data_IF_970536031142
#
_entry.id   IF_970536031142
#
_cell.length_a   1.000
_cell.length_b   1.000
_cell.length_c   1.000
_cell.angle_alpha   90.00
_cell.angle_beta   90.00
_cell.angle_gamma   90.00
#
_symmetry.space_group_name_H-M   'P 1'
#
loop_
_entity.id
_entity.type
_entity.pdbx_description
1 polymer ?
#
# COMPACT_ATOMS: atom_id res chain seq x y z
N UNK A 1 26.31 64.32 -50.97
CA UNK A 1 25.92 63.67 -51.79
C UNK A 1 25.65 62.29 -50.85
N UNK A 2 24.85 61.74 -50.20
CA UNK A 2 24.36 61.03 -49.19
C UNK A 2 24.33 59.29 -49.98
N UNK A 3 25.04 58.49 -49.51
CA UNK A 3 25.08 57.20 -50.08
C UNK A 3 24.67 55.79 -48.99
N UNK A 4 23.77 55.83 -48.27
CA UNK A 4 22.93 54.57 -47.97
C UNK A 4 24.12 53.47 -47.26
N UNK A 5 23.90 53.40 -46.13
CA UNK A 5 23.81 52.34 -45.07
C UNK A 5 23.00 50.80 -46.09
N UNK A 6 23.80 50.12 -46.00
CA UNK A 6 23.28 48.64 -46.32
C UNK A 6 22.07 48.14 -45.43
N UNK A 7 21.05 48.72 -45.11
CA UNK A 7 20.14 47.96 -43.79
C UNK A 7 20.90 46.70 -43.83
N UNK A 8 20.78 46.14 -42.22
CA UNK A 8 21.31 44.85 -41.97
C UNK A 8 19.76 44.25 -41.75
N UNK A 9 20.15 43.46 -42.81
CA UNK A 9 18.88 42.00 -43.71
C UNK A 9 19.37 40.37 -42.51
N UNK A 10 18.96 41.27 -41.39
CA UNK A 10 18.80 40.53 -39.88
C UNK A 10 17.80 39.26 -40.85
N UNK A 11 18.20 38.07 -41.04
CA UNK A 11 17.03 36.93 -41.78
C UNK A 11 15.74 36.68 -41.05
N UNK A 12 14.62 36.54 -42.00
CA UNK A 12 13.58 35.96 -41.33
C UNK A 12 14.06 34.93 -41.08
N UNK A 13 14.55 33.70 -41.48
CA UNK A 13 15.06 32.68 -41.28
C UNK A 13 15.22 32.22 -39.48
N UNK A 14 15.82 33.78 -39.14
CA UNK A 14 15.87 33.09 -37.60
C UNK A 14 14.75 33.60 -36.32
N UNK A 15 14.03 34.09 -37.55
CA UNK A 15 12.81 34.47 -36.75
C UNK A 15 12.08 33.16 -36.56
N UNK A 16 11.83 32.60 -37.75
CA UNK A 16 11.08 31.25 -37.95
C UNK A 16 12.01 29.81 -37.30
N UNK A 17 13.15 29.88 -37.10
CA UNK A 17 13.87 28.45 -36.79
C UNK A 17 13.84 28.98 -34.91
N UNK A 18 13.73 30.27 -34.50
CA UNK A 18 13.12 30.27 -33.08
C UNK A 18 12.10 29.99 -32.78
N UNK A 19 10.95 30.15 -33.65
CA UNK A 19 9.84 29.41 -33.25
C UNK A 19 9.51 28.50 -33.32
N UNK A 20 10.56 27.72 -34.13
CA UNK A 20 10.39 26.27 -34.85
C UNK A 20 11.18 25.63 -32.97
N UNK A 21 12.30 26.01 -33.13
CA UNK A 21 12.98 25.69 -31.29
C UNK A 21 11.73 25.83 -30.11
N UNK A 22 11.21 27.14 -30.29
CA UNK A 22 9.88 27.67 -29.12
C UNK A 22 8.77 26.04 -29.06
N UNK A 23 8.54 26.10 -30.25
CA UNK A 23 7.54 24.94 -30.19
C UNK A 23 7.97 23.58 -29.99
N UNK A 24 9.19 22.85 -30.42
CA UNK A 24 9.95 21.45 -30.04
C UNK A 24 9.85 21.25 -28.63
N UNK A 25 9.95 22.93 -27.78
CA UNK A 25 10.86 23.15 -26.51
C UNK A 25 9.44 23.10 -25.43
N UNK A 26 8.30 23.43 -26.13
CA UNK A 26 6.89 23.71 -25.88
C UNK A 26 6.06 22.20 -25.44
N UNK A 27 6.55 21.34 -26.92
CA UNK A 27 6.48 20.13 -26.90
C UNK A 27 7.19 19.23 -25.76
N UNK A 28 7.95 19.27 -25.67
CA UNK A 28 9.10 18.63 -24.97
C UNK A 28 8.56 18.90 -23.70
N UNK A 29 7.97 20.06 -23.10
CA UNK A 29 7.78 20.30 -22.18
C UNK A 29 6.31 19.46 -21.48
N UNK A 30 5.32 19.92 -22.62
CA UNK A 30 3.65 19.15 -22.31
C UNK A 30 4.16 17.63 -22.13
N UNK A 31 4.91 16.69 -23.35
CA UNK A 31 5.53 15.31 -23.19
C UNK A 31 6.00 15.05 -21.57
N UNK A 32 6.78 16.03 -21.41
CA UNK A 32 7.07 15.91 -19.60
C UNK A 32 5.99 15.85 -18.46
N UNK A 33 5.28 17.08 -18.79
CA UNK A 33 3.42 17.59 -17.78
C UNK A 33 3.01 15.94 -17.78
N UNK A 34 2.86 15.60 -19.17
CA UNK A 34 1.99 14.27 -19.06
C UNK A 34 2.24 13.23 -18.35
N UNK A 35 4.14 13.22 -18.90
CA UNK A 35 4.47 11.68 -17.66
C UNK A 35 4.41 12.10 -16.10
N UNK A 36 4.85 13.21 -15.82
CA UNK A 36 4.58 13.86 -14.42
C UNK A 36 3.47 13.42 -13.76
N UNK A 37 2.56 14.16 -14.63
CA UNK A 37 0.85 13.51 -13.84
C UNK A 37 0.76 12.18 -14.28
N UNK A 38 0.98 11.03 -15.06
CA UNK A 38 1.00 10.05 -15.36
C UNK A 38 1.67 9.06 -14.18
N UNK A 39 2.73 9.67 -13.40
CA UNK A 39 3.38 9.02 -12.46
C UNK A 39 3.09 9.65 -10.97
N UNK A 40 2.58 10.49 -11.03
CA UNK A 40 1.49 10.98 -9.81
C UNK A 40 1.14 10.15 -9.55
N UNK A 41 -0.43 10.27 -10.88
CA UNK A 41 -1.55 9.31 -10.66
C UNK A 41 -1.02 7.80 -10.06
N UNK A 42 -0.18 7.23 -10.42
CA UNK A 42 0.17 6.00 -10.51
C UNK A 42 0.77 5.68 -9.34
N UNK A 43 1.82 6.61 -8.80
CA UNK A 43 1.84 7.37 -7.34
C UNK A 43 0.85 6.81 -6.08
N UNK A 44 -0.07 8.39 -6.04
CA UNK A 44 -1.89 7.62 -5.46
C UNK A 44 -2.59 6.15 -5.52
N UNK A 45 -2.76 6.20 -6.60
CA UNK A 45 -3.25 4.61 -6.48
C UNK A 45 -2.12 3.59 -6.34
N UNK A 46 -0.88 4.07 -6.06
CA UNK A 46 0.28 2.44 -5.30
C UNK A 46 -0.26 2.90 -3.88
N UNK A 47 -0.84 4.49 -3.23
CA UNK A 47 -0.51 4.24 -2.03
C UNK A 47 -2.15 4.25 -1.50
N UNK A 48 -3.26 4.37 -2.31
CA UNK A 48 -4.18 3.97 -1.86
C UNK A 48 -4.22 2.59 -1.81
N UNK A 49 -3.93 1.50 -2.40
CA UNK A 49 -4.18 0.14 -2.23
C UNK A 49 -3.38 0.03 -0.80
N UNK A 50 -1.95 0.38 -0.77
CA UNK A 50 -0.75 0.48 0.82
C UNK A 50 -1.65 0.72 1.94
N UNK A 51 -2.57 1.67 1.80
CA UNK A 51 -3.34 2.26 2.61
C UNK A 51 -4.71 1.02 2.81
N UNK A 52 -5.31 0.84 2.32
CA UNK A 52 -6.20 -0.74 2.11
C UNK A 52 -5.29 -1.78 2.37
N UNK A 53 -4.48 -2.19 2.24
CA UNK A 53 -4.13 -3.20 2.71
C UNK A 53 -3.21 -3.04 4.06
N UNK A 54 -2.64 -2.40 4.29
CA UNK A 54 -2.67 -1.79 6.04
C UNK A 54 -3.82 -1.93 6.77
N UNK A 55 -4.48 -1.51 6.08
CA UNK A 55 -5.91 -1.41 7.27
C UNK A 55 -6.86 -2.73 7.43
N UNK A 56 -6.75 -3.35 6.12
CA UNK A 56 -6.99 -4.69 6.25
C UNK A 56 -6.31 -6.04 7.09
N UNK A 57 -5.05 -5.43 7.39
CA UNK A 57 -4.42 -6.10 8.43
C UNK A 57 -4.45 -6.25 9.68
N UNK A 58 -4.44 -4.67 9.98
CA UNK A 58 -4.76 -4.33 11.25
C UNK A 58 -6.11 -4.92 11.43
N UNK A 59 -6.71 -5.18 11.11
CA UNK A 59 -8.43 -5.59 11.22
C UNK A 59 -8.28 -6.84 11.57
N UNK A 60 -7.26 -7.85 10.92
CA UNK A 60 -7.34 -8.96 10.82
C UNK A 60 -6.81 -9.57 12.36
N UNK A 61 -6.04 -8.38 12.84
CA UNK A 61 -4.96 -8.37 14.08
C UNK A 61 -6.19 -8.34 15.09
N UNK A 62 -6.87 -7.60 15.23
CA UNK A 62 -8.48 -7.22 16.08
C UNK A 62 -9.32 -8.16 15.85
N UNK A 63 -9.38 -9.17 14.81
CA UNK A 63 -10.05 -10.12 15.21
C UNK A 63 -9.57 -11.01 15.20
N UNK A 64 -8.10 -11.19 15.53
CA UNK A 64 -7.02 -12.25 15.87
C UNK A 64 -7.71 -12.16 17.86
N UNK A 65 -7.36 -10.76 18.30
CA UNK A 65 -7.57 -10.38 19.64
C UNK A 65 -8.51 -10.80 19.81
N UNK A 66 -9.60 -10.47 19.63
CA UNK A 66 -10.83 -10.58 19.76
C UNK A 66 -10.85 -12.26 19.78
N UNK A 67 -11.12 -13.26 18.91
CA UNK A 67 -11.02 -14.53 18.88
C UNK A 67 -9.99 -15.14 19.98
N UNK A 68 -9.06 -14.20 20.63
CA UNK A 68 -8.18 -15.22 21.66
C UNK A 68 -8.67 -15.01 22.89
N UNK A 69 -9.35 -13.83 23.51
CA UNK A 69 -9.96 -13.42 24.46
C UNK A 69 -11.12 -13.97 24.54
N UNK A 70 -11.74 -14.34 23.39
CA UNK A 70 -12.98 -15.52 23.64
C UNK A 70 -12.52 -17.30 23.82
N UNK A 71 -11.22 -17.83 23.38
CA UNK A 71 -10.43 -18.87 23.63
C UNK A 71 -10.08 -18.30 25.36
N UNK A 72 -9.58 -17.42 25.75
CA UNK A 72 -9.18 -17.78 26.78
C UNK A 72 -10.52 -17.50 27.60
N UNK A 73 -11.79 -16.88 27.79
CA UNK A 73 -12.94 -17.02 28.45
C UNK A 73 -12.97 -18.49 28.72
N UNK A 74 -13.17 -19.20 27.37
CA UNK A 74 -13.79 -20.76 27.10
C UNK A 74 -13.04 -21.52 28.25
N UNK A 75 -12.12 -21.47 28.26
CA UNK A 75 -10.96 -22.23 28.75
C UNK A 75 -10.32 -22.13 29.99
N UNK A 76 -10.71 -20.58 30.65
CA UNK A 76 -10.50 -20.17 31.98
C UNK A 76 -11.88 -21.00 32.59
N UNK A 77 -13.26 -20.86 31.53
CA UNK A 77 -14.35 -21.27 32.18
C UNK A 77 -14.63 -22.95 32.11
N UNK A 78 -13.72 -23.60 31.25
CA UNK A 78 -13.60 -24.87 31.19
C UNK A 78 -12.88 -25.24 32.56
N UNK A 79 -11.87 -24.74 33.30
CA UNK A 79 -11.13 -24.98 34.05
C UNK A 79 -11.47 -25.02 35.33
N UNK A 80 -12.22 -23.57 35.36
CA UNK A 80 -13.07 -23.81 36.24
C UNK A 80 -14.32 -24.81 36.94
N UNK A 81 -14.93 -24.70 35.55
CA UNK A 81 -16.05 -26.49 35.51
C UNK A 81 -15.12 -27.56 36.55
N UNK A 82 -13.88 -27.70 35.48
CA UNK A 82 -13.21 -29.34 35.85
C UNK A 82 -12.83 -28.61 37.45
N UNK A 83 -12.05 -27.59 38.04
CA UNK A 83 -12.36 -27.62 39.54
C UNK A 83 -12.90 -28.18 40.48
N UNK A 84 -14.73 -27.68 39.75
CA UNK A 84 -15.92 -28.10 40.78
C UNK A 84 -16.36 -28.91 40.75
N UNK A 85 -15.93 -29.84 39.20
CA UNK A 85 -16.73 -31.37 39.44
C UNK A 85 -15.53 -32.31 39.00
N UNK A 86 -15.45 -33.77 39.82
CA UNK A 86 -14.88 -34.51 39.65
C UNK A 86 -15.73 -35.96 38.44
N UNK A 87 -15.86 -36.10 37.75
CA UNK A 87 -14.10 -35.75 36.44
C UNK A 87 -14.87 -35.04 35.60
N UNK A 88 -13.58 -34.82 34.45
CA UNK A 88 -13.59 -34.29 33.02
C UNK A 88 -15.09 -34.84 32.26
N UNK A 89 -15.81 -34.07 32.23
CA UNK A 89 -16.80 -34.38 31.60
C UNK A 89 -16.63 -33.68 30.18
N UNK A 90 -17.02 -34.49 28.69
CA UNK A 90 -17.26 -34.27 27.00
C UNK A 90 -17.09 -33.09 27.14
N UNK A 91 -18.26 -32.05 27.62
CA UNK A 91 -17.97 -30.77 27.93
C UNK A 91 -17.19 -29.74 27.91
N UNK A 92 -16.00 -30.26 29.05
CA UNK A 92 -14.87 -29.62 28.87
C UNK A 92 -14.02 -29.72 28.35
N UNK A 93 -13.50 -30.85 27.45
CA UNK A 93 -12.95 -31.23 26.48
C UNK A 93 -13.42 -30.43 25.18
N UNK A 94 -14.89 -30.43 25.02
CA UNK A 94 -15.03 -29.72 23.77
C UNK A 94 -15.11 -28.38 24.07
N UNK A 95 -15.10 -27.43 25.12
CA UNK A 95 -14.71 -26.28 24.95
C UNK A 95 -13.09 -26.04 25.29
N UNK A 96 -12.46 -26.61 25.08
CA UNK A 96 -10.85 -26.42 25.15
C UNK A 96 -10.69 -26.74 23.69
N UNK A 97 -11.38 -28.08 22.87
CA UNK A 97 -11.21 -27.86 21.78
C UNK A 97 -11.38 -26.80 20.76
N UNK A 98 -12.47 -26.30 21.77
CA UNK A 98 -13.19 -24.95 20.52
C UNK A 98 -12.43 -23.97 20.90
N UNK A 99 -11.67 -23.77 22.05
CA UNK A 99 -10.54 -23.12 22.40
C UNK A 99 -8.97 -23.11 21.72
N UNK A 100 -8.89 -24.24 21.51
CA UNK A 100 -7.74 -24.31 20.30
C UNK A 100 -8.15 -24.01 19.30
N UNK A 101 -8.93 -24.47 18.42
CA UNK A 101 -9.07 -24.06 16.93
C UNK A 101 -9.33 -22.27 16.73
N UNK A 102 -10.19 -21.66 18.04
CA UNK A 102 -10.01 -20.27 17.94
C UNK A 102 -8.49 -19.71 18.13
N UNK A 103 -7.72 -20.32 18.50
CA UNK A 103 -6.23 -20.00 18.59
C UNK A 103 -5.45 -19.73 17.39
N UNK A 104 -5.78 -21.27 16.94
CA UNK A 104 -5.38 -21.84 15.26
C UNK A 104 -5.82 -20.97 14.80
N UNK A 105 -6.97 -20.13 14.39
CA UNK A 105 -7.65 -19.61 13.42
C UNK A 105 -7.00 -17.89 13.63
N UNK A 106 -6.86 -17.49 14.99
CA UNK A 106 -5.90 -15.99 15.53
C UNK A 106 -4.34 -16.21 14.95
N UNK A 107 -4.14 -17.38 15.06
CA UNK A 107 -2.19 -17.51 14.34
C UNK A 107 -2.32 -17.44 12.85
N UNK A 108 -3.60 -18.25 12.19
CA UNK A 108 -3.97 -17.46 10.74
C UNK A 108 -3.94 -16.07 10.23
N UNK A 109 -4.72 -15.48 11.10
CA UNK A 109 -5.31 -14.13 10.89
C UNK A 109 -3.82 -13.34 10.81
N UNK A 110 -3.18 -13.09 12.17
CA UNK A 110 -1.70 -13.10 12.48
C UNK A 110 -0.64 -12.97 11.52
N UNK A 111 -0.79 -14.35 10.62
CA UNK A 111 0.43 -14.92 9.95
C UNK A 111 0.09 -14.31 8.21
N UNK A 112 -1.40 -14.25 8.38
CA UNK A 112 -2.06 -13.12 6.94
C UNK A 112 -1.26 -11.68 6.74
N UNK A 113 -1.18 -11.45 8.25
CA UNK A 113 -1.79 -9.63 8.07
C UNK A 113 -0.22 -9.46 8.55
N UNK A 114 0.57 -10.26 8.60
CA UNK A 114 2.25 -10.01 8.59
C UNK A 114 2.66 -10.08 7.40
N UNK A 115 2.11 -10.96 6.69
CA UNK A 115 2.51 -11.28 5.19
C UNK A 115 1.85 -9.84 4.55
N UNK A 116 0.91 -9.69 4.63
CA UNK A 116 0.46 -8.17 3.76
C UNK A 116 0.82 -7.00 3.91
N UNK A 117 1.98 -7.05 5.38
CA UNK A 117 2.90 -5.95 5.99
C UNK A 117 4.09 -6.08 4.97
N UNK A 118 4.39 -7.18 5.08
CA UNK A 118 5.83 -7.67 4.76
C UNK A 118 5.93 -7.51 3.05
N UNK A 119 4.62 -7.69 2.03
CA UNK A 119 4.41 -7.81 0.91
C UNK A 119 4.81 -5.73 0.40
N UNK A 120 4.20 -4.97 1.31
CA UNK A 120 4.90 -3.83 0.98
C UNK A 120 5.96 -3.21 1.59
N UNK A 121 7.00 -3.83 2.30
CA UNK A 121 8.62 -3.87 2.34
C UNK A 121 9.20 -4.20 1.14
N UNK A 122 8.75 -5.15 0.52
CA UNK A 122 9.29 -5.70 -0.30
C UNK A 122 9.28 -4.82 -2.18
N UNK A 123 7.88 -4.42 -2.13
CA UNK A 123 7.74 -3.79 -3.43
C UNK A 123 8.56 -2.06 -3.19
N UNK A 124 8.77 -1.89 -2.12
CA UNK A 124 9.61 -1.09 -1.24
C UNK A 124 10.98 -0.97 -1.78
N UNK A 125 11.45 -1.92 -1.43
CA UNK A 125 12.91 -2.00 -2.02
C UNK A 125 12.74 -2.52 -3.37
N UNK A 126 11.86 -3.05 -4.43
CA UNK A 126 12.00 -3.06 -5.75
C UNK A 126 11.53 -2.16 -6.77
N UNK A 127 11.35 -0.75 -5.93
CA UNK A 127 11.08 0.44 -6.73
C UNK A 127 12.33 1.05 -6.81
N UNK A 128 12.83 1.33 -8.87
CA UNK A 128 14.21 2.12 -9.19
C UNK A 128 14.21 3.31 -8.17
N UNK A 129 14.87 3.08 -7.20
CA UNK A 129 15.52 4.67 -7.11
C UNK A 129 16.52 5.52 -8.09
N UNK A 130 15.85 6.43 -8.83
CA UNK A 130 16.26 7.08 -9.58
C UNK A 130 16.41 8.75 -8.69
#
# INVERSE_FOLDING_TARGET
MRKDQPGARSHPQNANDRTHDLDEREAALDAREERLESREAALADRGDREHELLAAADHRDDEANTRDAIANQRDMAASLSEFLEEPADTAILRARGAAALDRADSRHDRAAAKADRSNLTDDEATAPRE
#
